data_IF_492725698829
#
_entry.id   IF_492725698829
#
_cell.length_a   1.000
_cell.length_b   1.000
_cell.length_c   1.000
_cell.angle_alpha   90.00
_cell.angle_beta   90.00
_cell.angle_gamma   90.00
#
_symmetry.space_group_name_H-M   'P 1'
#
loop_
_entity.id
_entity.type
_entity.pdbx_description
1 polymer ?
#
# COMPACT_ATOMS: atom_id res chain seq x y z
N UNK A 1 -8.40 -12.87 -3.66
CA UNK A 1 -6.97 -12.72 -4.66
C UNK A 1 -7.70 -13.14 -5.85
N UNK A 2 -8.34 -13.38 -6.21
CA UNK A 2 -9.00 -13.69 -8.01
C UNK A 2 -8.88 -12.16 -9.31
N UNK A 3 -9.38 -11.31 -8.40
CA UNK A 3 -9.51 -10.11 -9.54
C UNK A 3 -8.01 -9.01 -9.51
N UNK A 4 -7.47 -9.01 -8.27
CA UNK A 4 -6.22 -7.98 -8.37
C UNK A 4 -5.04 -8.75 -8.72
N UNK A 5 -5.11 -10.07 -9.48
CA UNK A 5 -4.16 -10.91 -9.67
C UNK A 5 -4.19 -11.23 -10.95
N UNK A 6 -5.21 -11.02 -12.11
CA UNK A 6 -5.26 -11.09 -13.36
C UNK A 6 -4.58 -10.40 -14.38
N UNK A 7 -3.88 -11.34 -15.21
CA UNK A 7 -2.53 -11.01 -15.64
C UNK A 7 -3.51 -10.18 -16.83
N UNK A 8 -4.19 -10.74 -17.41
CA UNK A 8 -4.95 -9.99 -18.35
C UNK A 8 -5.38 -8.42 -18.28
N UNK A 9 -5.92 -7.89 -17.07
CA UNK A 9 -5.89 -6.50 -16.32
C UNK A 9 -4.65 -6.00 -16.07
N UNK A 10 -4.05 -6.70 -14.94
CA UNK A 10 -2.83 -5.70 -14.62
C UNK A 10 -1.59 -5.88 -15.35
N UNK A 11 -1.63 -7.33 -16.42
CA UNK A 11 -0.14 -7.18 -16.66
C UNK A 11 0.66 -7.98 -16.02
N UNK A 12 1.68 -7.39 -15.12
CA UNK A 12 2.25 -8.00 -13.95
C UNK A 12 2.28 -7.63 -12.67
N UNK A 13 1.00 -8.04 -12.06
CA UNK A 13 -0.06 -7.90 -10.94
C UNK A 13 0.87 -8.12 -10.27
N UNK A 14 1.95 -9.23 -9.80
CA UNK A 14 2.98 -9.51 -9.10
C UNK A 14 4.22 -8.38 -8.71
N UNK A 15 4.29 -7.15 -9.43
CA UNK A 15 4.79 -6.20 -9.53
C UNK A 15 4.53 -4.96 -8.76
N UNK A 16 4.83 -4.43 -7.60
CA UNK A 16 4.53 -3.06 -7.17
C UNK A 16 4.82 -1.97 -7.44
N UNK A 17 4.21 -1.46 -9.01
CA UNK A 17 4.01 -0.45 -9.54
C UNK A 17 3.13 0.41 -9.81
N UNK A 18 3.47 1.72 -8.42
CA UNK A 18 2.17 2.91 -8.40
C UNK A 18 2.01 3.53 -9.66
N UNK A 19 2.57 3.35 -10.75
CA UNK A 19 3.08 4.27 -11.87
C UNK A 19 1.39 3.59 -12.84
N UNK A 20 1.04 2.06 -12.53
CA UNK A 20 0.15 1.82 -12.78
C UNK A 20 -0.67 2.73 -13.02
N UNK A 21 -1.02 3.53 -12.24
CA UNK A 21 -2.27 4.52 -11.81
C UNK A 21 -2.20 6.15 -12.73
N UNK A 22 -1.16 6.29 -13.15
CA UNK A 22 -0.59 7.10 -13.70
C UNK A 22 -1.36 7.80 -15.36
N UNK A 23 -1.21 8.83 -15.83
CA UNK A 23 -1.15 8.96 -17.62
C UNK A 23 0.14 9.58 -17.85
N UNK A 24 -0.29 9.02 -19.21
CA UNK A 24 1.19 9.62 -19.65
C UNK A 24 2.33 11.26 -19.35
N UNK A 25 1.58 11.87 -18.61
CA UNK A 25 1.60 12.92 -17.77
C UNK A 25 2.36 12.65 -16.46
N UNK A 26 2.25 11.69 -15.86
CA UNK A 26 2.52 11.44 -14.36
C UNK A 26 0.99 12.10 -13.40
N UNK A 27 -0.12 12.20 -14.07
CA UNK A 27 -0.97 12.51 -13.33
C UNK A 27 -2.10 11.29 -13.00
N UNK A 28 -2.40 11.49 -11.77
CA UNK A 28 -3.55 10.41 -11.18
C UNK A 28 -4.42 9.85 -12.17
N UNK A 29 -4.40 9.26 -12.54
CA UNK A 29 -5.57 8.50 -14.04
C UNK A 29 -6.78 7.78 -13.33
N UNK A 30 -8.14 7.94 -12.57
CA UNK A 30 -8.96 7.41 -11.74
C UNK A 30 -9.44 6.12 -12.62
N UNK A 31 -9.83 6.67 -14.14
CA UNK A 31 -10.02 5.26 -15.09
C UNK A 31 -8.94 4.44 -15.49
N UNK A 32 -7.90 4.75 -14.76
CA UNK A 32 -6.43 3.34 -14.79
C UNK A 32 -7.09 2.52 -13.22
N UNK A 33 -7.45 2.89 -12.65
CA UNK A 33 -8.07 2.30 -11.24
C UNK A 33 -9.16 1.44 -11.53
N UNK A 34 -8.88 0.16 -11.70
CA UNK A 34 -9.68 -0.92 -12.05
C UNK A 34 -9.72 -1.68 -10.40
N UNK A 35 -9.13 -1.45 -9.64
CA UNK A 35 -9.03 -2.28 -8.14
C UNK A 35 -10.70 -2.08 -7.53
N UNK A 36 -10.66 -3.21 -6.87
CA UNK A 36 -12.38 -3.54 -6.05
C UNK A 36 -11.49 -3.76 -4.65
N UNK A 37 -10.83 -3.16 -4.25
CA UNK A 37 -10.34 -3.28 -2.26
C UNK A 37 -11.25 -3.57 -1.81
N UNK A 38 -12.34 -2.37 -1.63
CA UNK A 38 -13.44 -2.37 -0.97
C UNK A 38 -14.71 -2.98 -1.37
N UNK A 39 -14.87 -4.02 -2.09
CA UNK A 39 -15.85 -4.54 -2.63
C UNK A 39 -16.76 -3.76 -3.84
N UNK A 40 -17.74 -3.48 -4.31
CA UNK A 40 -18.94 -3.53 -4.79
C UNK A 40 -19.70 -3.25 -4.39
N UNK A 41 -21.35 -2.36 -4.98
CA UNK A 41 -22.49 -2.97 -4.74
C UNK A 41 -23.02 -2.41 -3.61
N UNK A 42 -24.29 -3.15 -3.48
CA UNK A 42 -24.86 -2.82 -1.62
C UNK A 42 -24.30 -3.41 -0.75
N UNK A 43 -23.18 -4.48 -0.86
CA UNK A 43 -22.10 -4.06 0.47
C UNK A 43 -21.39 -4.09 0.38
N UNK A 44 -20.67 -2.84 -0.78
CA UNK A 44 -19.59 -1.95 -0.77
C UNK A 44 -18.81 -1.49 0.87
N UNK A 45 -18.06 -1.99 1.63
CA UNK A 45 -16.86 -1.24 2.39
C UNK A 45 -17.70 0.19 2.66
N UNK A 46 -18.27 -0.25 4.24
CA UNK A 46 -19.05 0.97 4.63
C UNK A 46 -17.84 2.12 5.56
N UNK A 47 -16.57 1.35 5.19
CA UNK A 47 -15.56 2.01 5.72
C UNK A 47 -14.92 2.77 4.88
N UNK A 48 -14.90 2.54 3.77
CA UNK A 48 -14.09 2.78 2.19
C UNK A 48 -13.42 4.42 2.62
N UNK A 49 -14.48 5.49 2.71
CA UNK A 49 -14.01 7.15 2.43
C UNK A 49 -12.92 7.24 3.62
N UNK A 50 -13.32 6.73 4.88
CA UNK A 50 -12.36 6.41 6.21
C UNK A 50 -11.03 6.05 6.20
N UNK A 51 -11.64 4.79 5.48
CA UNK A 51 -9.79 4.26 5.16
C UNK A 51 -9.07 4.62 4.10
N UNK A 52 -9.68 5.46 3.24
CA UNK A 52 -8.71 5.99 2.44
C UNK A 52 -8.33 6.86 2.47
N UNK A 53 -8.65 8.01 3.58
CA UNK A 53 -8.42 9.48 4.12
C UNK A 53 -7.12 8.89 5.18
N UNK A 54 -7.55 8.06 6.24
CA UNK A 54 -6.80 7.37 7.55
C UNK A 54 -5.65 6.66 6.84
N UNK A 55 -5.66 6.08 5.61
CA UNK A 55 -4.11 5.48 5.18
C UNK A 55 -3.58 7.16 4.52
N UNK A 56 -4.01 7.76 3.55
CA UNK A 56 -3.56 8.97 2.63
C UNK A 56 -2.86 9.78 3.78
N UNK A 57 -3.22 9.74 5.26
CA UNK A 57 -2.82 10.89 5.99
C UNK A 57 -1.71 10.59 6.78
N UNK A 58 -2.06 8.91 7.29
CA UNK A 58 -0.70 8.12 8.02
C UNK A 58 0.25 8.08 7.08
N UNK A 59 0.09 7.51 5.99
CA UNK A 59 1.14 7.22 4.68
C UNK A 59 2.35 8.55 4.73
N UNK A 60 1.68 9.72 4.37
CA UNK A 60 1.97 10.96 4.01
C UNK A 60 2.52 11.64 5.08
N UNK A 61 2.17 11.79 6.76
CA UNK A 61 2.57 12.29 7.72
C UNK A 61 3.91 11.27 8.34
N UNK A 62 4.03 10.15 8.01
CA UNK A 62 4.92 9.27 8.44
C UNK A 62 5.85 9.59 7.24
N UNK A 63 5.84 9.47 5.64
CA UNK A 63 7.22 9.83 5.08
C UNK A 63 7.44 11.23 4.92
N UNK A 64 6.51 12.10 5.38
CA UNK A 64 7.14 13.29 5.13
C UNK A 64 7.76 13.66 6.74
N UNK A 65 7.59 12.57 7.18
CA UNK A 65 8.37 13.12 9.12
C UNK A 65 10.07 12.40 8.93
N UNK A 66 9.48 11.31 8.60
CA UNK A 66 10.63 9.68 8.71
C UNK A 66 11.61 9.42 7.29
N UNK A 67 12.42 8.78 7.33
CA UNK A 67 13.23 8.05 6.70
C UNK A 67 12.75 6.39 7.44
N UNK A 68 11.95 5.80 6.29
CA UNK A 68 11.59 4.33 7.22
C UNK A 68 12.87 3.39 6.53
N UNK A 69 13.99 3.20 7.30
CA UNK A 69 14.82 2.20 7.10
C UNK A 69 14.88 0.53 7.60
N UNK A 70 15.19 -0.25 6.98
CA UNK A 70 15.60 -1.68 7.47
C UNK A 70 16.52 -1.41 8.94
N UNK A 71 16.21 -2.11 10.00
CA UNK A 71 16.97 -2.09 11.08
C UNK A 71 18.06 -2.87 10.92
N UNK A 72 19.71 -2.23 11.08
CA UNK A 72 21.20 -2.92 10.83
C UNK A 72 20.65 -4.65 11.15
N UNK A 73 21.16 -5.41 10.37
CA UNK A 73 21.23 -6.74 10.86
C UNK A 73 19.45 -7.55 11.05
N UNK A 74 18.85 -6.83 10.45
CA UNK A 74 17.41 -7.40 10.38
C UNK A 74 17.42 -8.15 8.66
N UNK A 75 16.62 -9.37 8.60
CA UNK A 75 16.27 -9.57 7.03
C UNK A 75 15.14 -8.83 6.55
N UNK A 76 15.28 -8.62 5.14
CA UNK A 76 13.87 -8.31 4.82
C UNK A 76 12.39 -8.84 4.91
N UNK A 77 11.50 -8.12 4.96
CA UNK A 77 10.37 -8.75 5.16
C UNK A 77 10.15 -9.81 4.28
N UNK A 78 10.36 -10.69 4.68
CA UNK A 78 9.46 -12.20 3.64
C UNK A 78 7.69 -11.52 2.66
N UNK A 79 7.69 -11.50 1.62
CA UNK A 79 6.45 -11.28 1.05
C UNK A 79 5.88 -12.60 0.14
N UNK A 80 6.48 -13.35 0.35
CA UNK A 80 5.79 -14.73 -0.17
C UNK A 80 5.58 -15.65 0.90
N UNK A 81 5.44 -15.40 1.71
CA UNK A 81 4.92 -15.70 3.07
C UNK A 81 3.81 -15.01 3.44
N UNK A 82 2.63 -15.50 3.36
CA UNK A 82 1.23 -14.75 4.10
C UNK A 82 0.77 -15.62 5.07
N UNK A 83 0.50 -15.02 6.42
CA UNK A 83 -0.17 -15.03 7.12
C UNK A 83 -1.75 -14.95 6.82
N UNK A 84 -2.77 -16.04 6.30
CA UNK A 84 -3.92 -15.94 6.19
C UNK A 84 -5.10 -16.39 7.17
N UNK A 85 -5.63 -15.26 7.22
CA UNK A 85 -7.12 -15.26 7.81
C UNK A 85 -8.47 -14.41 7.44
N UNK A 86 -8.75 -13.70 8.27
CA UNK A 86 -9.83 -13.23 7.40
C UNK A 86 -9.02 -11.54 7.06
N UNK A 87 -8.04 -11.35 7.59
CA UNK A 87 -7.07 -10.67 6.85
C UNK A 87 -5.77 -10.79 6.23
N UNK A 88 -5.36 -10.37 5.23
CA UNK A 88 -3.64 -10.88 5.13
C UNK A 88 -2.97 -10.16 5.76
N UNK A 89 -2.16 -10.92 6.43
CA UNK A 89 -0.53 -9.79 7.41
C UNK A 89 0.20 -10.56 6.59
N UNK A 90 1.52 -9.52 6.41
CA UNK A 90 3.12 -10.50 6.55
C UNK A 90 3.53 -10.51 8.09
N UNK A 91 4.22 -11.91 7.54
CA UNK A 91 5.08 -12.12 9.45
C UNK A 91 5.63 -11.22 9.70
N UNK A 92 5.90 -10.66 10.81
CA UNK A 92 6.07 -9.78 11.90
C UNK A 92 8.03 -9.19 11.16
N UNK A 93 7.53 -7.78 11.37
CA UNK A 93 9.22 -7.45 11.08
C UNK A 93 9.60 -6.11 11.96
N UNK A 94 10.44 -5.71 11.73
CA UNK A 94 10.99 -4.31 12.47
C UNK A 94 11.07 -3.28 11.28
N UNK A 95 10.71 -1.96 11.62
CA UNK A 95 10.83 -1.37 10.50
C UNK A 95 11.75 0.03 11.61
N UNK A 96 12.80 0.73 11.28
CA UNK A 96 13.54 1.76 11.89
C UNK A 96 12.59 3.37 11.10
N UNK A 97 12.34 4.01 12.05
CA UNK A 97 11.72 5.51 11.83
C UNK A 97 13.33 6.19 11.93
N UNK A 98 13.51 6.92 11.49
CA UNK A 98 14.67 7.72 11.12
C UNK A 98 14.23 9.52 11.18
N UNK A 99 13.89 10.52 12.09
CA UNK A 99 13.73 11.65 11.75
C UNK A 99 13.80 12.66 10.66
N UNK A 100 13.41 13.08 9.38
CA UNK A 100 13.98 13.89 8.01
C UNK A 100 14.58 15.29 8.77
N UNK A 101 13.54 15.26 9.69
CA UNK A 101 14.19 16.92 10.30
C UNK A 101 14.58 16.64 11.92
N UNK A 102 15.40 17.50 12.56
CA UNK A 102 15.85 17.56 13.67
C UNK A 102 14.30 17.99 14.34
N UNK A 103 13.84 16.66 15.58
CA UNK A 103 12.88 17.50 16.24
C UNK A 103 13.21 18.47 16.75
N UNK A 104 12.00 19.38 16.42
CA UNK A 104 11.98 20.90 17.02
C UNK A 104 11.56 20.56 18.49
N UNK A 105 12.42 20.55 19.72
CA UNK A 105 12.43 20.73 21.21
C UNK A 105 12.03 22.29 21.38
#
# INVERSE_FOLDING_TARGET
DAIHNQRDIWGDPEVFRPERFLDSQGRLSLAKDVSVPFGAGKRLCAGETFARNTMFLVVTALVQNFNLKQRPFDKKPDLGTRQTGIIITPADFWVKFEPRRPLQV
#
